data_IF_139337203380
#
_entry.id   IF_139337203380
#
_cell.length_a   1.000
_cell.length_b   1.000
_cell.length_c   1.000
_cell.angle_alpha   90.00
_cell.angle_beta   90.00
_cell.angle_gamma   90.00
#
_symmetry.space_group_name_H-M   'P 1'
#
loop_
_entity.id
_entity.type
_entity.pdbx_description
1 polymer ?
#
# COMPACT_ATOMS: atom_id res chain seq x y z
N UNK A 1 -17.27 -32.74 -21.83
CA UNK A 1 -16.09 -33.16 -21.24
C UNK A 1 -14.92 -31.49 -21.87
N UNK A 2 -15.34 -30.47 -20.99
CA UNK A 2 -14.10 -29.16 -21.14
C UNK A 2 -12.74 -29.33 -20.99
N UNK A 3 -12.30 -29.10 -22.16
CA UNK A 3 -10.32 -29.96 -22.16
C UNK A 3 -10.22 -28.64 -20.72
N UNK A 4 -9.25 -29.17 -19.88
CA UNK A 4 -8.88 -28.83 -18.61
C UNK A 4 -7.61 -28.24 -19.54
N UNK A 5 -7.61 -26.62 -19.31
CA UNK A 5 -6.36 -25.96 -19.64
C UNK A 5 -4.96 -26.36 -19.50
N UNK A 6 -4.55 -26.67 -20.48
CA UNK A 6 -3.25 -26.81 -20.04
C UNK A 6 -2.35 -25.78 -19.62
N UNK A 7 -1.41 -25.93 -18.42
CA UNK A 7 -0.43 -24.81 -18.24
C UNK A 7 0.75 -25.13 -18.28
N UNK A 8 0.96 -24.66 -19.60
CA UNK A 8 2.52 -24.65 -20.54
C UNK A 8 3.40 -24.68 -19.12
N UNK A 9 4.30 -26.08 -18.75
CA UNK A 9 4.88 -25.63 -17.92
C UNK A 9 6.36 -25.17 -18.30
N UNK A 10 6.92 -24.28 -17.93
CA UNK A 10 7.84 -23.28 -18.69
C UNK A 10 9.51 -24.30 -18.22
N UNK A 11 10.37 -24.79 -18.77
CA UNK A 11 11.08 -25.81 -18.46
C UNK A 11 12.62 -25.50 -17.24
N UNK A 12 12.05 -24.08 -17.03
CA UNK A 12 12.63 -22.93 -16.32
C UNK A 12 12.79 -22.56 -14.99
N UNK A 13 11.34 -22.79 -14.30
CA UNK A 13 11.30 -22.66 -13.46
C UNK A 13 10.84 -23.48 -12.23
N UNK A 14 11.63 -23.97 -11.04
CA UNK A 14 11.57 -24.74 -10.50
C UNK A 14 9.70 -25.47 -9.46
N UNK A 15 10.05 -26.73 -9.38
CA UNK A 15 8.33 -26.83 -9.52
C UNK A 15 7.46 -26.19 -8.14
N UNK A 16 8.23 -26.25 -7.37
CA UNK A 16 8.27 -25.35 -5.81
C UNK A 16 7.87 -23.77 -5.46
N UNK A 17 7.73 -23.21 -7.50
CA UNK A 17 7.81 -21.50 -6.80
C UNK A 17 6.86 -21.12 -8.57
N UNK A 18 6.11 -22.32 -9.16
CA UNK A 18 5.52 -22.30 -10.49
C UNK A 18 4.22 -21.54 -9.72
N UNK A 19 4.12 -21.93 -8.47
CA UNK A 19 2.57 -21.47 -7.84
C UNK A 19 2.82 -20.29 -7.11
N UNK A 20 3.79 -19.35 -7.02
CA UNK A 20 4.02 -18.33 -6.27
C UNK A 20 3.67 -16.87 -6.87
N UNK A 21 2.79 -16.09 -5.92
CA UNK A 21 2.16 -14.82 -6.36
C UNK A 21 3.07 -13.63 -6.65
N UNK A 22 2.47 -12.91 -7.57
CA UNK A 22 2.95 -11.63 -7.22
C UNK A 22 4.45 -11.47 -7.93
N UNK A 23 5.90 -10.25 -7.44
CA UNK A 23 6.99 -10.22 -8.16
C UNK A 23 7.62 -11.27 -7.80
N UNK A 24 8.00 -12.08 -7.02
CA UNK A 24 9.06 -13.19 -6.85
C UNK A 24 8.66 -14.03 -7.59
N UNK A 25 7.56 -14.26 -8.40
CA UNK A 25 7.49 -15.71 -9.69
C UNK A 25 8.53 -14.66 -10.85
N UNK A 26 7.99 -13.49 -10.45
CA UNK A 26 9.21 -12.78 -12.24
C UNK A 26 10.58 -13.08 -11.72
N UNK A 27 10.80 -12.82 -10.68
CA UNK A 27 12.51 -12.75 -10.16
C UNK A 27 13.29 -14.34 -10.17
N UNK A 28 12.01 -15.29 -9.80
CA UNK A 28 13.13 -16.82 -9.98
C UNK A 28 12.41 -16.92 -11.82
N UNK A 29 11.53 -16.38 -12.29
CA UNK A 29 11.69 -16.96 -13.74
C UNK A 29 12.32 -16.30 -14.52
N UNK A 30 13.16 -14.63 -13.89
CA UNK A 30 14.06 -14.30 -14.78
C UNK A 30 15.35 -14.30 -14.19
N UNK A 31 15.57 -14.72 -12.93
CA UNK A 31 17.02 -14.73 -12.30
C UNK A 31 17.53 -15.38 -12.82
N UNK A 32 19.26 -15.54 -12.55
CA UNK A 32 19.95 -16.88 -12.54
C UNK A 32 20.13 -17.98 -11.79
N UNK A 33 19.98 -19.07 -12.23
CA UNK A 33 19.90 -20.28 -11.29
C UNK A 33 20.42 -20.40 -9.98
N UNK A 34 21.93 -19.73 -9.59
CA UNK A 34 22.39 -19.19 -8.64
C UNK A 34 21.83 -19.03 -7.63
N UNK A 35 21.16 -18.32 -8.02
CA UNK A 35 20.33 -16.54 -7.04
C UNK A 35 19.07 -16.85 -6.94
N UNK A 36 18.12 -16.96 -7.90
CA UNK A 36 16.74 -17.12 -7.96
C UNK A 36 15.94 -17.54 -7.13
N UNK A 37 16.19 -18.23 -6.24
CA UNK A 37 16.03 -18.84 -4.93
C UNK A 37 15.66 -18.14 -3.97
N UNK A 38 16.87 -17.69 -3.18
CA UNK A 38 17.51 -16.27 -2.31
C UNK A 38 16.31 -15.20 -2.80
N UNK A 39 16.52 -14.88 -4.10
CA UNK A 39 16.30 -13.18 -4.15
C UNK A 39 14.63 -13.64 -4.40
N UNK A 40 14.10 -14.52 -5.21
CA UNK A 40 12.65 -14.77 -4.99
C UNK A 40 12.18 -14.83 -3.33
N UNK A 41 13.10 -15.73 -2.46
CA UNK A 41 12.64 -15.74 -1.02
C UNK A 41 12.42 -13.97 -0.09
N UNK A 42 13.50 -13.34 -0.64
CA UNK A 42 13.85 -12.53 0.09
C UNK A 42 12.73 -11.31 -0.45
N UNK A 43 12.15 -11.44 -1.81
CA UNK A 43 11.31 -10.60 -2.59
C UNK A 43 10.33 -10.95 -2.16
N UNK A 44 9.69 -12.50 -2.11
CA UNK A 44 8.23 -12.55 -1.32
C UNK A 44 8.01 -12.03 0.05
N UNK A 45 8.92 -11.86 1.20
CA UNK A 45 8.78 -11.23 2.10
C UNK A 45 8.62 -9.72 2.02
N UNK A 46 9.58 -9.14 0.69
CA UNK A 46 9.41 -7.58 0.79
C UNK A 46 8.42 -7.37 0.20
N UNK A 47 7.49 -7.88 -1.02
CA UNK A 47 6.10 -7.98 -1.38
C UNK A 47 5.11 -8.00 -0.19
N UNK A 48 5.25 -9.45 0.81
CA UNK A 48 3.84 -9.21 1.69
C UNK A 48 3.93 -8.05 2.60
N UNK A 49 5.42 -7.98 2.91
CA UNK A 49 5.30 -6.75 4.13
C UNK A 49 4.70 -5.83 3.23
N UNK A 50 5.01 -5.14 1.93
CA UNK A 50 4.72 -3.99 1.70
C UNK A 50 3.19 -3.93 1.71
N UNK A 51 2.09 -5.04 0.83
CA UNK A 51 1.07 -5.19 1.48
C UNK A 51 0.53 -5.13 2.91
N UNK A 52 1.29 -5.92 3.42
CA UNK A 52 0.75 -5.83 4.80
C UNK A 52 0.73 -4.33 5.27
N UNK A 53 1.60 -3.76 5.31
CA UNK A 53 1.95 -1.83 5.27
C UNK A 53 0.60 -1.20 4.50
N UNK A 54 0.77 -1.60 3.55
CA UNK A 54 -0.30 -0.47 2.71
C UNK A 54 -1.68 -0.74 3.65
N UNK A 55 -2.29 -2.21 3.45
CA UNK A 55 -3.60 -2.48 4.23
C UNK A 55 -3.52 -1.48 5.43
N UNK A 56 -2.67 -1.56 6.58
CA UNK A 56 -2.27 -0.77 7.55
C UNK A 56 -2.60 0.87 7.54
N UNK A 57 -1.97 1.24 6.54
CA UNK A 57 -1.74 2.31 5.81
C UNK A 57 -3.48 2.94 5.82
N UNK A 58 -3.97 2.13 4.91
CA UNK A 58 -5.00 2.31 4.08
C UNK A 58 -6.48 2.14 5.67
N UNK A 59 -5.82 1.63 6.42
CA UNK A 59 -7.04 1.36 7.71
C UNK A 59 -6.86 2.71 8.40
N UNK A 60 -5.39 2.97 8.59
CA UNK A 60 -5.30 4.04 9.56
C UNK A 60 -5.44 5.48 8.90
N UNK A 61 -5.57 5.78 7.63
CA UNK A 61 -6.05 7.18 6.97
C UNK A 61 -7.57 6.59 7.30
N UNK A 62 -8.17 6.07 6.63
CA UNK A 62 -9.76 5.72 6.97
C UNK A 62 -10.06 6.25 8.26
N UNK A 63 -9.50 5.97 9.42
CA UNK A 63 -9.67 6.37 10.96
C UNK A 63 -9.09 7.50 10.89
N UNK A 64 -8.15 8.16 10.68
CA UNK A 64 -7.66 9.46 10.68
C UNK A 64 -8.78 10.43 10.11
N UNK A 65 -9.08 10.11 9.05
CA UNK A 65 -9.75 10.71 8.08
C UNK A 65 -11.29 11.07 8.71
N UNK A 66 -12.17 9.88 8.95
CA UNK A 66 -12.97 9.62 9.40
C UNK A 66 -13.00 10.69 11.02
N UNK A 67 -11.99 11.12 11.87
CA UNK A 67 -11.66 11.88 13.15
C UNK A 67 -11.79 13.10 12.45
N UNK A 68 -11.38 13.56 11.35
CA UNK A 68 -10.94 14.46 11.42
C UNK A 68 -12.09 15.19 10.96
N UNK A 69 -13.23 14.42 10.10
CA UNK A 69 -14.46 14.80 9.96
C UNK A 69 -15.68 14.93 10.81
N UNK A 70 -15.54 14.12 11.77
CA UNK A 70 -16.25 14.46 13.42
C UNK A 70 -15.83 15.12 13.75
N UNK A 71 -14.18 15.74 14.03
CA UNK A 71 -13.83 17.09 14.39
C UNK A 71 -14.03 18.48 13.31
N UNK A 72 -14.69 18.47 12.19
CA UNK A 72 -14.65 19.45 11.55
C UNK A 72 -16.90 19.90 11.83
N UNK A 73 -17.22 18.28 11.58
CA UNK A 73 -18.52 18.79 12.40
C UNK A 73 -19.54 18.81 13.55
N UNK A 74 -18.54 18.25 14.64
CA UNK A 74 -18.63 18.75 15.80
C UNK A 74 -17.56 19.40 16.56
N UNK A 75 -17.86 21.29 16.59
CA UNK A 75 -16.44 21.73 17.17
C UNK A 75 -16.27 21.34 18.55
N UNK A 76 -17.24 21.01 19.28
CA UNK A 76 -16.63 20.57 20.84
C UNK A 76 -15.69 19.68 20.91
N UNK A 77 -16.08 18.75 20.21
CA UNK A 77 -15.05 17.17 19.68
C UNK A 77 -13.53 17.42 19.29
N UNK A 78 -12.90 17.51 20.13
CA UNK A 78 -11.47 18.08 20.07
C UNK A 78 -10.71 16.40 19.64
N UNK A 79 -10.44 15.71 18.58
CA UNK A 79 -10.17 14.18 17.93
C UNK A 79 -8.81 14.29 18.44
N UNK A 80 -7.85 15.23 18.47
CA UNK A 80 -6.27 14.98 18.80
C UNK A 80 -5.95 14.64 20.32
N UNK A 81 -7.10 14.79 21.41
CA UNK A 81 -6.83 14.91 22.77
C UNK A 81 -7.28 13.20 23.28
N UNK A 82 -7.36 12.62 22.49
CA UNK A 82 -8.10 11.06 22.61
C UNK A 82 -7.38 10.56 21.84
N UNK A 83 -5.92 9.48 21.18
CA UNK A 83 -5.42 8.95 20.92
C UNK A 83 -6.18 7.37 20.91
N UNK A 84 -6.65 7.26 21.94
CA UNK A 84 -7.46 5.54 21.79
C UNK A 84 -8.83 5.86 21.14
N UNK A 85 -9.67 6.59 20.94
CA UNK A 85 -10.63 6.84 20.30
C UNK A 85 -9.83 6.51 18.68
N UNK A 86 -9.23 7.06 18.34
CA UNK A 86 -8.47 6.83 16.90
C UNK A 86 -8.06 5.47 16.63
N UNK A 87 -8.07 4.36 17.54
CA UNK A 87 -7.32 3.33 17.93
C UNK A 87 -8.41 2.29 17.82
N UNK A 88 -9.35 2.62 18.37
CA UNK A 88 -10.70 2.00 18.79
C UNK A 88 -11.39 1.89 17.11
N UNK A 89 -11.29 3.38 16.31
CA UNK A 89 -11.83 3.69 15.43
C UNK A 89 -11.40 2.54 14.30
N UNK A 90 -9.86 2.32 14.16
CA UNK A 90 -9.11 1.95 13.48
C UNK A 90 -9.44 -0.06 13.79
N UNK A 91 -9.16 -0.17 14.85
CA UNK A 91 -9.70 -2.04 15.03
C UNK A 91 -11.01 -2.13 14.49
N UNK A 92 -11.55 -1.55 14.67
CA UNK A 92 -13.28 -1.48 14.00
C UNK A 92 -13.06 -1.21 12.44
N UNK A 93 -12.55 -0.60 12.04
CA UNK A 93 -12.08 -0.75 10.14
C UNK A 93 -11.33 -2.07 9.81
N UNK A 94 -10.25 -2.18 10.64
CA UNK A 94 -9.37 -3.80 10.50
C UNK A 94 -10.31 -4.83 11.21
N UNK A 95 -11.43 -4.63 11.38
CA UNK A 95 -12.38 -5.95 11.54
C UNK A 95 -13.27 -5.64 10.57
N UNK A 96 -13.81 -4.66 10.02
CA UNK A 96 -14.85 -4.46 9.23
C UNK A 96 -14.11 -5.00 7.37
N UNK A 97 -12.98 -4.95 7.43
CA UNK A 97 -12.27 -5.14 6.08
C UNK A 97 -12.03 -6.92 6.15
N UNK A 98 -11.70 -7.52 7.44
CA UNK A 98 -11.82 -8.83 7.65
C UNK A 98 -13.34 -9.52 7.07
N UNK A 99 -14.36 -9.07 7.94
CA UNK A 99 -15.81 -9.57 7.78
C UNK A 99 -16.40 -9.07 6.33
N UNK A 100 -16.15 -8.05 5.53
CA UNK A 100 -16.58 -8.07 3.90
C UNK A 100 -15.62 -9.25 3.20
N UNK A 101 -14.52 -9.45 3.26
CA UNK A 101 -13.71 -10.66 3.06
C UNK A 101 -13.61 -11.81 3.43
N UNK A 102 -14.96 -12.45 4.30
CA UNK A 102 -15.03 -13.66 4.06
C UNK A 102 -15.62 -13.98 3.51
N UNK A 103 -15.95 -15.45 2.85
CA UNK A 103 -16.78 -16.12 2.10
C UNK A 103 -17.92 -15.84 1.79
N UNK A 104 -18.80 -16.01 2.61
CA UNK A 104 -19.87 -15.04 2.92
C UNK A 104 -20.38 -13.81 2.23
N UNK A 105 -19.56 -13.22 2.16
CA UNK A 105 -19.53 -11.90 2.03
C UNK A 105 -18.48 -11.38 0.78
N UNK A 106 -18.18 -12.49 -0.21
CA UNK A 106 -17.32 -11.79 -1.25
C UNK A 106 -18.00 -11.23 -1.92
N UNK A 107 -18.86 -11.66 -2.50
CA UNK A 107 -19.82 -11.18 -3.33
C UNK A 107 -20.00 -9.51 -3.39
N UNK A 108 -20.04 -9.31 -1.96
CA UNK A 108 -19.99 -7.50 -1.74
C UNK A 108 -18.52 -7.30 -1.89
N UNK A 109 -17.47 -7.99 -2.32
CA UNK A 109 -16.11 -7.21 -2.84
C UNK A 109 -16.43 -6.98 -3.93
N UNK A 110 -16.61 -8.21 -5.11
CA UNK A 110 -16.61 -8.06 -6.35
C UNK A 110 -17.95 -6.39 -6.51
N UNK A 111 -18.95 -6.69 -6.09
CA UNK A 111 -19.95 -5.44 -6.30
C UNK A 111 -19.18 -4.10 -5.64
N UNK A 112 -18.37 -3.94 -4.84
CA UNK A 112 -17.99 -2.93 -4.24
C UNK A 112 -16.54 -2.20 -5.01
N UNK A 113 -15.84 -3.73 -5.51
CA UNK A 113 -14.47 -3.18 -6.63
C UNK A 113 -14.87 -2.31 -8.08
N UNK A 114 -16.08 -3.36 -8.22
CA UNK A 114 -16.91 -2.61 -9.41
C UNK A 114 -17.97 -1.16 -9.31
N UNK A 115 -18.65 -1.55 -8.12
CA UNK A 115 -19.24 -0.04 -7.92
C UNK A 115 -18.23 1.26 -7.30
N UNK A 116 -16.64 0.97 -7.15
CA UNK A 116 -15.75 1.58 -6.86
C UNK A 116 -14.96 2.11 -7.93
N UNK A 117 -14.99 1.91 -8.92
CA UNK A 117 -14.60 2.16 -10.29
C UNK A 117 -15.77 3.56 -10.38
N UNK A 118 -16.94 3.34 -10.77
CA UNK A 118 -17.79 4.48 -10.63
C UNK A 118 -17.67 5.26 -9.47
N UNK A 119 -17.49 5.32 -8.07
CA UNK A 119 -17.88 5.67 -6.47
C UNK A 119 -16.46 6.75 -6.94
N UNK A 120 -15.19 6.28 -6.52
CA UNK A 120 -14.23 6.29 -6.68
C UNK A 120 -14.04 7.78 -8.26
N UNK A 121 -14.35 7.56 -9.29
CA UNK A 121 -14.12 8.81 -10.66
C UNK A 121 -15.36 9.94 -10.42
N UNK A 122 -16.62 9.06 -9.71
CA UNK A 122 -17.50 9.95 -9.57
C UNK A 122 -17.22 11.03 -8.35
N UNK A 123 -16.51 10.39 -6.96
CA UNK A 123 -15.93 11.67 -5.86
C UNK A 123 -15.01 12.76 -5.98
N UNK A 124 -13.75 11.46 -7.19
CA UNK A 124 -13.01 12.75 -7.65
C UNK A 124 -13.81 13.94 -8.56
N UNK A 125 -14.74 13.21 -9.29
CA UNK A 125 -15.34 14.21 -10.52
C UNK A 125 -16.05 15.05 -9.61
N UNK A 126 -16.77 14.86 -8.87
CA UNK A 126 -17.50 16.17 -7.43
C UNK A 126 -16.29 17.32 -6.79
N UNK A 127 -15.10 16.31 -6.30
CA UNK A 127 -14.28 16.88 -5.64
C UNK A 127 -13.59 18.06 -6.80
N UNK A 128 -13.46 17.45 -7.80
CA UNK A 128 -12.55 18.10 -9.23
C UNK A 128 -13.67 19.38 -9.74
N UNK A 129 -14.79 18.60 -9.55
CA UNK A 129 -15.90 20.36 -9.94
C UNK A 129 -15.69 21.27 -8.85
N UNK A 130 -16.00 21.01 -7.69
CA UNK A 130 -16.20 21.53 -6.57
C UNK A 130 -14.56 22.46 -6.54
N UNK A 131 -13.55 22.04 -6.87
CA UNK A 131 -12.30 22.98 -6.69
C UNK A 131 -12.16 23.55 -8.24
N UNK A 132 -12.82 22.77 -9.07
CA UNK A 132 -12.50 23.64 -10.45
C UNK A 132 -13.10 24.63 -10.23
N UNK A 133 -14.87 25.00 -10.06
CA UNK A 133 -15.02 26.41 -9.66
C UNK A 133 -14.45 27.19 -8.87
N UNK A 134 -13.61 26.98 -8.32
CA UNK A 134 -13.01 27.88 -7.11
C UNK A 134 -11.46 28.54 -7.84
N UNK A 135 -10.92 27.35 -8.36
CA UNK A 135 -9.44 27.54 -8.75
C UNK A 135 -8.78 27.93 -9.73
N UNK A 136 -7.89 28.85 -9.98
CA UNK A 136 -7.37 28.72 -11.38
C UNK A 136 -6.94 27.51 -12.13
N UNK A 137 -7.37 27.55 -13.33
CA UNK A 137 -7.31 26.21 -14.00
C UNK A 137 -5.70 24.97 -14.02
N UNK A 138 -4.70 26.15 -13.70
CA UNK A 138 -3.78 24.97 -13.66
C UNK A 138 -3.07 24.66 -12.24
N UNK A 139 -3.93 25.27 -11.17
CA UNK A 139 -3.62 24.60 -9.83
C UNK A 139 -4.64 22.95 -10.02
N UNK A 140 -5.61 23.29 -10.60
CA UNK A 140 -6.54 21.95 -11.04
C UNK A 140 -5.83 20.66 -11.19
N UNK A 141 -4.74 21.02 -12.43
CA UNK A 141 -3.99 20.02 -13.23
C UNK A 141 -2.73 19.70 -12.19
N UNK A 142 -2.35 20.64 -11.38
CA UNK A 142 -1.26 20.21 -10.22
C UNK A 142 -1.70 19.56 -9.21
N UNK A 143 -2.80 19.06 -8.92
CA UNK A 143 -3.42 18.89 -7.64
C UNK A 143 -4.08 17.02 -8.07
N UNK A 144 -4.52 16.54 -9.44
CA UNK A 144 -4.36 15.50 -9.81
C UNK A 144 -3.40 13.84 -10.20
N UNK A 145 -2.17 15.16 -9.57
CA UNK A 145 -1.22 14.17 -9.57
C UNK A 145 -0.49 13.12 -8.01
N UNK A 146 -1.21 14.45 -7.19
CA UNK A 146 -1.30 13.98 -5.89
C UNK A 146 -2.21 12.75 -5.39
N UNK A 147 -3.54 12.93 -6.17
CA UNK A 147 -4.54 11.96 -6.43
C UNK A 147 -3.05 10.64 -6.19
N UNK A 148 -2.06 10.30 -7.08
CA UNK A 148 -1.34 9.18 -6.59
C UNK A 148 -0.75 9.15 -5.48
N UNK A 149 -0.20 10.33 -4.71
CA UNK A 149 0.23 10.36 -4.02
C UNK A 149 0.20 10.73 -2.41
N UNK A 150 -1.24 9.53 -2.06
CA UNK A 150 -1.82 9.59 -0.98
C UNK A 150 -0.72 9.11 0.51
N UNK A 151 0.73 9.27 0.28
CA UNK A 151 1.58 9.20 1.60
C UNK A 151 2.02 10.35 1.93
N UNK A 152 1.87 11.63 1.21
CA UNK A 152 2.54 12.59 1.51
C UNK A 152 1.27 13.69 2.31
N UNK A 153 0.89 13.64 3.04
CA UNK A 153 -0.01 14.94 3.19
C UNK A 153 0.04 15.96 3.93
N UNK A 154 1.71 16.28 4.07
CA UNK A 154 2.28 17.46 4.37
C UNK A 154 2.58 18.31 2.95
N UNK A 155 3.29 17.41 2.37
CA UNK A 155 3.86 17.77 0.96
C UNK A 155 2.40 18.55 -0.32
N UNK A 156 1.72 17.88 0.15
CA UNK A 156 0.02 18.34 -1.01
C UNK A 156 -0.47 19.73 -0.61
N UNK A 157 -0.15 20.50 1.14
CA UNK A 157 -0.48 21.85 1.13
C UNK A 157 0.45 22.76 0.48
N UNK A 158 2.08 22.20 -0.01
CA UNK A 158 2.95 23.12 -0.04
C UNK A 158 2.72 23.12 -2.28
N UNK A 159 1.84 22.15 -2.14
CA UNK A 159 1.56 22.39 -3.67
C UNK A 159 0.48 23.02 -3.90
N UNK A 160 -0.44 23.27 -2.78
CA UNK A 160 -1.72 23.80 -3.00
C UNK A 160 -1.62 25.48 -2.77
N UNK A 161 -0.53 26.48 -2.46
CA UNK A 161 0.14 27.46 -1.75
C UNK A 161 -0.77 28.65 -2.92
N UNK A 162 -0.28 28.39 -4.14
CA UNK A 162 -1.13 28.92 -4.97
C UNK A 162 -2.58 29.36 -5.01
N UNK A 163 -3.37 28.55 -4.21
CA UNK A 163 -4.80 28.50 -4.68
C UNK A 163 -5.20 29.34 -3.24
N UNK A 164 -4.72 29.17 -1.91
CA UNK A 164 -4.72 29.72 -1.19
C UNK A 164 -4.92 31.26 -1.09
N UNK A 165 -6.11 32.27 -0.51
CA UNK A 165 -6.00 33.85 -0.09
C UNK A 165 -5.20 33.95 0.39
N UNK A 166 -4.62 33.41 1.55
CA UNK A 166 -3.22 33.94 2.49
C UNK A 166 -2.14 32.77 2.48
N UNK A 167 -1.46 32.83 1.45
CA UNK A 167 -0.60 31.27 1.52
C UNK A 167 0.59 31.42 2.64
N UNK A 168 0.98 32.60 3.01
CA UNK A 168 2.17 32.93 3.71
C UNK A 168 1.40 32.66 5.05
N UNK A 169 0.06 32.19 5.75
CA UNK A 169 -0.42 31.88 6.90
C UNK A 169 -1.62 30.69 6.81
N UNK A 170 -1.36 30.11 5.87
CA UNK A 170 -2.44 28.93 5.62
C UNK A 170 -1.72 28.03 5.46
N UNK A 171 -0.60 27.87 4.72
CA UNK A 171 -0.49 26.41 4.21
C UNK A 171 0.88 26.04 5.82
N UNK A 172 1.44 27.34 6.71
CA UNK A 172 1.74 27.05 7.64
C UNK A 172 0.79 26.19 8.91
N UNK A 173 -0.17 26.63 8.97
CA UNK A 173 -1.00 26.19 9.67
C UNK A 173 -1.73 24.86 9.09
N UNK A 174 -2.03 24.48 7.71
CA UNK A 174 -2.24 23.23 7.44
C UNK A 174 -1.63 22.16 7.31
N UNK A 175 -0.14 22.44 7.70
CA UNK A 175 1.07 21.62 7.72
C UNK A 175 1.29 21.38 9.71
N UNK A 176 0.87 22.57 10.44
CA UNK A 176 1.32 22.60 11.71
C UNK A 176 0.47 21.83 12.66
N UNK A 177 -0.82 22.64 12.21
CA UNK A 177 -2.45 22.39 13.16
C UNK A 177 -3.18 21.86 12.25
N UNK A 178 -3.25 20.71 11.16
CA UNK A 178 -4.20 20.70 10.72
C UNK A 178 -5.35 20.22 11.71
N UNK A 179 -6.87 20.15 10.84
CA UNK A 179 -8.28 19.51 11.61
C UNK A 179 -7.73 17.77 11.52
N UNK A 180 -8.23 17.45 12.94
CA UNK A 180 -8.07 15.71 12.99
C UNK A 180 -6.42 15.25 12.68
N UNK A 181 -5.65 16.64 12.42
CA UNK A 181 -3.47 15.95 11.59
C UNK A 181 -3.80 15.62 10.37
N UNK A 182 -4.75 15.74 9.83
CA UNK A 182 -5.37 15.62 8.03
C UNK A 182 -4.95 16.56 7.09
N UNK A 183 -3.95 17.06 6.96
CA UNK A 183 -3.78 18.25 5.81
C UNK A 183 -4.76 18.27 4.75
N UNK A 184 -4.99 17.09 4.06
CA UNK A 184 -5.91 16.81 3.12
C UNK A 184 -7.68 17.46 3.57
N UNK A 185 -7.95 16.98 4.59
CA UNK A 185 -9.35 17.56 5.57
C UNK A 185 -9.69 19.16 5.40
N UNK A 186 -7.83 19.34 6.22
CA UNK A 186 -7.78 21.04 6.32
C UNK A 186 -7.88 22.08 5.05
N UNK A 187 -7.29 21.50 3.76
CA UNK A 187 -7.23 21.73 2.63
C UNK A 187 -8.73 21.95 1.88
N UNK A 188 -9.50 20.95 2.10
CA UNK A 188 -10.85 20.67 2.12
C UNK A 188 -11.77 21.51 2.74
N UNK A 189 -11.21 22.07 4.01
CA UNK A 189 -11.91 23.10 5.01
C UNK A 189 -11.54 24.74 4.71
N UNK A 190 -10.15 24.33 3.97
CA UNK A 190 -10.15 25.78 3.88
C UNK A 190 -10.78 26.02 2.06
N UNK A 191 -10.60 25.55 1.27
CA UNK A 191 -11.48 25.19 -0.17
C UNK A 191 -12.72 25.52 -0.12
N UNK A 192 -13.37 25.27 0.91
CA UNK A 192 -15.21 25.18 0.99
C UNK A 192 -15.83 26.43 1.83
N UNK A 193 -16.90 26.22 1.47
CA UNK A 193 -17.46 28.21 1.92
C UNK A 193 -18.62 27.63 3.23
N UNK A 194 -18.39 26.03 3.25
CA UNK A 194 -19.24 25.40 3.80
C UNK A 194 -18.61 23.94 4.73
N UNK A 195 -18.77 24.01 6.42
CA UNK A 195 -18.64 22.77 6.87
C UNK A 195 -19.08 21.51 6.42
N UNK A 196 -20.71 21.70 6.04
CA UNK A 196 -21.00 20.86 5.53
C UNK A 196 -20.20 20.54 3.76
N UNK A 197 -20.04 20.94 3.45
CA UNK A 197 -19.37 20.37 1.74
C UNK A 197 -17.63 19.45 2.03
N UNK A 198 -17.26 20.13 3.33
CA UNK A 198 -16.10 19.57 3.79
C UNK A 198 -16.41 18.26 4.15
N UNK A 199 -17.26 18.06 5.00
CA UNK A 199 -17.99 16.99 6.09
C UNK A 199 -18.35 15.72 4.65
N UNK A 200 -19.05 16.35 3.58
CA UNK A 200 -19.71 15.25 2.94
C UNK A 200 -18.29 14.79 1.37
N UNK A 201 -17.08 16.05 1.63
CA UNK A 201 -16.24 15.37 0.90
C UNK A 201 -14.90 14.34 1.98
N UNK A 202 -14.90 14.91 2.47
CA UNK A 202 -14.22 14.11 3.85
C UNK A 202 -14.99 12.33 3.82
N UNK A 203 -16.47 12.24 3.96
CA UNK A 203 -16.61 10.90 4.01
C UNK A 203 -17.16 10.78 2.92
N UNK A 204 -17.02 11.13 2.00
CA UNK A 204 -16.89 10.24 0.17
C UNK A 204 -15.57 10.09 0.05
N UNK A 205 -14.16 10.74 0.50
CA UNK A 205 -12.92 9.85 0.70
C UNK A 205 -13.10 8.87 1.60
N UNK A 206 -13.68 8.80 2.61
CA UNK A 206 -13.24 7.70 3.73
C UNK A 206 -13.60 6.51 3.42
N UNK A 207 -15.02 6.57 2.31
CA UNK A 207 -15.47 5.49 1.65
C UNK A 207 -14.86 4.43 0.16
N UNK A 208 -14.18 5.80 -0.33
CA UNK A 208 -12.55 5.08 -0.77
C UNK A 208 -11.52 4.39 -0.02
N UNK A 209 -11.23 5.24 0.91
CA UNK A 209 -10.43 4.48 1.81
C UNK A 209 -10.47 2.94 2.17
N UNK A 210 -11.80 2.82 2.75
CA UNK A 210 -12.59 2.15 3.15
C UNK A 210 -12.12 0.72 2.36
N UNK A 211 -13.08 0.69 1.06
CA UNK A 211 -12.81 -0.02 -0.28
C UNK A 211 -11.45 -0.57 -0.88
N UNK A 212 -10.54 0.31 -0.54
CA UNK A 212 -9.18 0.37 -0.52
C UNK A 212 -8.52 -0.63 0.72
N UNK A 213 -8.72 -0.73 1.75
CA UNK A 213 -8.49 -1.49 3.48
C UNK A 213 -9.48 -2.73 2.70
N UNK A 214 -10.47 -2.62 2.48
CA UNK A 214 -10.81 -4.73 1.97
C UNK A 214 -10.33 -5.07 0.61
N UNK A 215 -9.99 -4.33 -0.39
CA UNK A 215 -8.78 -4.81 -1.61
C UNK A 215 -7.57 -5.05 -0.89
N UNK A 216 -6.86 -4.02 -0.35
CA UNK A 216 -5.17 -4.54 0.22
C UNK A 216 -5.17 -5.68 0.93
N UNK A 217 -6.46 -5.96 1.98
CA UNK A 217 -6.77 -6.86 2.49
C UNK A 217 -6.40 -8.79 2.12
N UNK A 218 -7.31 -8.35 1.40
CA UNK A 218 -7.40 -9.54 0.33
C UNK A 218 -6.03 -10.26 -0.49
N UNK A 219 -5.57 -8.93 -1.58
CA UNK A 219 -4.70 -8.97 -2.11
C UNK A 219 -3.37 -9.18 -1.08
N UNK A 220 -2.89 -8.53 -0.15
CA UNK A 220 -1.89 -9.51 1.07
C UNK A 220 -2.41 -10.99 1.71
N UNK A 221 -3.74 -11.26 1.90
CA UNK A 221 -4.15 -12.83 2.11
C UNK A 221 -3.97 -13.70 1.06
N UNK A 222 -4.08 -13.54 -0.10
CA UNK A 222 -3.61 -14.13 -1.12
C UNK A 222 -2.35 -14.82 -1.49
N UNK A 223 -1.42 -13.34 -1.23
CA UNK A 223 0.06 -13.22 -1.93
C UNK A 223 0.43 -14.23 -0.57
N UNK A 224 0.12 -13.94 0.84
CA UNK A 224 1.04 -14.80 2.19
C UNK A 224 0.49 -16.18 1.89
N UNK A 225 -0.77 -16.27 1.28
CA UNK A 225 -1.09 -17.79 1.03
C UNK A 225 -0.57 -18.28 0.09
N UNK A 226 -0.25 -18.15 -0.90
CA UNK A 226 0.75 -18.62 -2.09
C UNK A 226 2.47 -18.72 -1.65
N UNK A 227 2.92 -18.26 -1.42
CA UNK A 227 4.03 -18.54 -0.40
C UNK A 227 3.81 -19.50 0.90
N UNK A 228 2.85 -19.42 1.26
CA UNK A 228 2.22 -20.66 2.63
C UNK A 228 2.45 -21.95 2.26
N UNK A 229 1.50 -22.20 0.84
CA UNK A 229 1.87 -23.65 -0.36
C UNK A 229 3.28 -24.20 -0.26
N UNK A 230 4.09 -23.02 0.04
CA UNK A 230 5.83 -23.32 0.10
C UNK A 230 6.47 -23.37 1.17
N UNK A 231 5.98 -23.24 1.95
CA UNK A 231 6.21 -23.65 3.46
C UNK A 231 7.18 -22.22 3.60
N UNK A 232 6.87 -21.01 2.75
CA UNK A 232 8.12 -19.98 2.86
C UNK A 232 7.49 -18.90 4.35
N UNK A 233 6.58 -19.14 4.94
CA UNK A 233 6.09 -17.87 5.77
C UNK A 233 6.00 -18.55 7.08
N UNK A 234 5.98 -17.85 8.58
CA UNK A 234 5.68 -18.48 9.51
C UNK A 234 4.25 -18.92 9.52
N UNK A 235 3.75 -19.92 10.15
CA UNK A 235 2.26 -20.46 10.39
C UNK A 235 1.87 -21.17 8.93
N UNK A 236 2.90 -21.23 7.83
CA UNK A 236 2.33 -21.73 6.58
C UNK A 236 1.71 -23.00 6.77
N UNK A 237 1.29 -23.90 7.74
CA UNK A 237 0.27 -25.14 7.83
C UNK A 237 -1.08 -24.60 8.26
N UNK A 238 -1.09 -23.31 8.58
CA UNK A 238 -2.31 -22.93 8.55
C UNK A 238 -2.81 -21.90 7.76
N UNK A 239 -2.00 -21.16 7.35
CA UNK A 239 -2.04 -20.04 6.05
C UNK A 239 -2.66 -20.60 4.98
N UNK A 240 -2.13 -21.85 4.96
CA UNK A 240 -2.00 -22.67 3.51
C UNK A 240 -3.33 -23.24 3.17
N UNK A 241 -4.19 -23.49 3.98
CA UNK A 241 -5.85 -23.81 4.12
C UNK A 241 -6.83 -22.89 3.57
N UNK A 242 -7.56 -23.10 2.42
CA UNK A 242 -8.75 -22.39 2.01
C UNK A 242 -10.11 -22.69 2.47
N UNK A 243 -11.30 -21.97 2.34
CA UNK A 243 -12.33 -22.17 2.75
C UNK A 243 -12.95 -21.26 1.75
N UNK A 244 -13.70 -22.27 1.22
CA UNK A 244 -14.66 -21.97 -0.44
C UNK A 244 -13.90 -21.04 -1.24
N UNK A 245 -12.57 -21.70 -1.70
CA UNK A 245 -11.74 -20.79 -2.28
C UNK A 245 -11.27 -19.45 -1.86
N UNK A 246 -11.28 -18.88 -0.52
CA UNK A 246 -10.70 -17.59 -0.34
C UNK A 246 -9.81 -18.38 1.04
N UNK A 247 -8.56 -17.89 1.26
CA UNK A 247 -7.41 -17.74 2.22
C UNK A 247 -8.24 -17.48 3.46
N UNK A 248 -9.20 -17.93 4.08
CA UNK A 248 -9.33 -17.13 5.51
C UNK A 248 -8.77 -17.24 6.55
N UNK A 249 -8.01 -18.49 6.12
CA UNK A 249 -6.66 -19.09 7.66
C UNK A 249 -5.89 -17.52 7.42
N UNK A 250 -5.05 -17.34 5.76
CA UNK A 250 -4.59 -15.73 5.95
C UNK A 250 -4.79 -14.85 6.20
N UNK A 251 -6.25 -14.47 6.14
CA UNK A 251 -7.16 -13.05 6.44
C UNK A 251 -6.86 -12.98 8.02
N UNK A 252 -7.32 -13.85 8.70
CA UNK A 252 -7.15 -13.49 10.56
C UNK A 252 -5.69 -12.56 10.61
N UNK A 253 -4.42 -13.34 10.52
CA UNK A 253 -3.25 -13.27 10.92
C UNK A 253 -3.22 -11.85 10.26
N UNK A 254 -3.76 -10.91 9.65
CA UNK A 254 -3.36 -10.24 8.58
C UNK A 254 -4.00 -8.89 9.46
N UNK A 255 -5.22 -9.38 9.62
CA UNK A 255 -5.96 -8.18 10.71
C UNK A 255 -5.33 -8.03 11.68
N UNK A 256 -4.79 -9.13 12.77
CA UNK A 256 -4.59 -9.13 13.84
C UNK A 256 -3.06 -8.36 14.23
N UNK A 257 -2.17 -8.40 12.69
CA UNK A 257 -0.85 -7.97 12.58
C UNK A 257 -1.35 -6.44 12.31
N UNK A 258 -1.84 -6.69 11.73
CA UNK A 258 -2.46 -4.68 11.41
C UNK A 258 -3.09 -4.13 12.24
N UNK A 259 -4.12 -4.70 13.58
CA UNK A 259 -4.00 -4.11 14.79
C UNK A 259 -3.15 -3.67 15.55
N UNK A 260 -2.07 -5.28 15.59
CA UNK A 260 -0.80 -4.62 16.50
C UNK A 260 -0.08 -3.73 15.91
N UNK A 261 0.43 -3.48 14.57
CA UNK A 261 0.85 -2.05 14.00
C UNK A 261 -0.06 -1.00 14.65
N UNK A 262 -0.94 -0.86 14.46
CA UNK A 262 -1.88 0.33 14.88
C UNK A 262 -1.59 0.64 16.36
N UNK A 263 -1.72 -0.41 17.45
CA UNK A 263 -1.25 -0.18 18.78
C UNK A 263 -0.25 0.72 19.12
N UNK A 264 0.93 0.76 18.03
CA UNK A 264 2.09 1.25 18.19
C UNK A 264 1.92 3.07 18.24
N UNK A 265 0.40 3.56 17.83
CA UNK A 265 0.24 4.90 17.62
C UNK A 265 -0.25 5.51 19.20
N UNK A 266 -0.52 4.51 19.86
CA UNK A 266 -0.36 4.80 21.53
C UNK A 266 0.52 5.44 22.31
N UNK A 267 1.92 4.70 21.84
CA UNK A 267 3.11 5.23 22.21
C UNK A 267 3.96 6.17 21.44
N UNK A 268 4.06 6.02 20.49
CA UNK A 268 4.76 7.09 19.31
C UNK A 268 3.89 7.19 17.95
N UNK A 269 3.56 7.88 17.46
CA UNK A 269 3.17 8.50 15.98
C UNK A 269 4.33 8.34 15.12
N UNK A 270 5.55 8.93 15.63
CA UNK A 270 6.63 8.57 14.80
C UNK A 270 7.20 7.43 14.47
N UNK A 271 7.02 6.47 15.61
CA UNK A 271 7.12 4.67 15.13
C UNK A 271 6.61 4.14 14.08
N UNK A 272 4.72 4.83 14.36
CA UNK A 272 4.21 3.94 13.50
C UNK A 272 4.26 4.66 12.02
N UNK A 273 4.55 6.40 11.65
CA UNK A 273 4.59 6.75 10.54
C UNK A 273 5.93 5.66 9.97
N UNK A 274 6.83 5.86 10.46
CA UNK A 274 8.46 4.58 10.34
C UNK A 274 7.91 3.06 9.84
N UNK A 275 7.12 2.81 10.08
CA UNK A 275 6.19 1.50 9.89
C UNK A 275 5.35 1.64 8.54
N UNK A 276 4.75 2.14 8.62
CA UNK A 276 3.90 2.54 7.66
C UNK A 276 4.51 2.98 6.26
N UNK A 277 5.76 3.90 6.35
CA UNK A 277 6.36 4.47 5.10
C UNK A 277 7.19 3.35 4.65
N UNK A 278 7.69 2.98 5.50
CA UNK A 278 8.83 1.57 5.13
C UNK A 278 7.75 0.46 4.45
N UNK A 279 6.42 0.72 3.89
CA UNK A 279 5.67 -0.01 2.90
C UNK A 279 6.01 0.10 1.24
N UNK A 280 5.82 2.03 0.76
CA UNK A 280 6.53 2.30 0.11
C UNK A 280 8.26 1.86 -0.95
N UNK A 281 9.18 2.08 0.76
CA UNK A 281 10.36 1.36 0.19
C UNK A 281 10.06 -0.07 0.08
N UNK A 282 9.60 -1.22 0.79
CA UNK A 282 9.45 -2.42 0.37
C UNK A 282 9.00 -2.75 -1.22
N UNK A 283 8.34 -2.14 -1.90
CA UNK A 283 7.43 -2.05 -2.55
C UNK A 283 8.29 -1.93 -3.73
N UNK A 284 8.93 -0.83 -3.65
CA UNK A 284 9.66 -0.01 -5.11
C UNK A 284 11.04 -0.94 -5.01
N UNK A 285 11.75 -1.53 -3.70
CA UNK A 285 12.48 -2.16 -3.89
C UNK A 285 12.73 -3.55 -4.85
N UNK A 286 11.47 -3.78 -4.38
CA UNK A 286 11.33 -5.61 -5.02
C UNK A 286 10.77 -4.81 -6.57
N UNK A 287 10.54 -3.90 -7.02
CA UNK A 287 9.83 -3.52 -8.07
C UNK A 287 11.54 -3.47 -9.02
N UNK A 288 12.48 -2.58 -8.24
CA UNK A 288 13.62 -2.85 -8.82
C UNK A 288 14.55 -4.12 -9.10
N UNK A 289 14.56 -4.89 -8.10
CA UNK A 289 14.31 -6.66 -8.84
C UNK A 289 14.16 -6.74 -9.81
N UNK A 290 12.88 -6.68 -9.62
CA UNK A 290 12.11 -7.24 -11.12
C UNK A 290 12.74 -6.67 -12.64
N UNK A 291 12.57 -5.74 -12.62
CA UNK A 291 13.35 -4.87 -13.63
C UNK A 291 14.30 -4.79 -13.98
N UNK A 292 15.41 -4.84 -13.24
CA UNK A 292 16.65 -5.94 -12.98
C UNK A 292 17.39 -6.81 -13.67
N UNK A 293 16.05 -7.84 -12.82
CA UNK A 293 16.19 -9.05 -13.44
C UNK A 293 15.85 -9.38 -15.23
N UNK A 294 14.88 -8.61 -15.47
CA UNK A 294 14.46 -8.62 -16.52
C UNK A 294 15.23 -7.53 -17.68
N UNK A 295 16.01 -6.48 -17.23
CA UNK A 295 16.88 -5.68 -18.15
C UNK A 295 18.24 -6.75 -18.42
N UNK A 296 18.48 -7.80 -17.37
CA UNK A 296 19.55 -8.77 -17.61
C UNK A 296 18.86 -9.66 -18.48
N UNK A 297 17.95 -10.37 -18.24
CA UNK A 297 17.47 -11.86 -19.19
C UNK A 297 17.16 -11.54 -20.46
N UNK A 298 16.21 -10.08 -20.69
CA UNK A 298 16.01 -9.34 -21.74
C UNK A 298 14.93 -10.12 -22.03
N UNK A 299 13.86 -9.88 -23.32
CA UNK A 299 13.03 -9.93 -23.80
C UNK A 299 12.73 -11.58 -23.75
N UNK A 300 13.44 -12.45 -23.91
CA UNK A 300 13.92 -13.77 -24.52
C UNK A 300 13.32 -14.89 -23.97
N UNK A 301 12.93 -14.53 -22.28
CA UNK A 301 12.76 -15.21 -21.10
C UNK A 301 11.22 -15.28 -20.83
N UNK A 302 10.44 -14.20 -21.75
CA UNK A 302 8.66 -14.02 -21.38
C UNK A 302 8.65 -14.56 -22.77
N UNK A 303 6.74 -14.75 -22.58
CA UNK A 303 5.95 -15.69 -23.80
C UNK A 303 6.11 -14.77 -25.02
N UNK A 304 6.45 -15.35 -26.32
CA UNK A 304 6.75 -14.83 -27.23
C UNK A 304 5.17 -14.13 -27.82
N UNK A 305 4.16 -14.93 -27.52
CA UNK A 305 2.75 -14.85 -27.94
C UNK A 305 2.39 -14.02 -27.04
N UNK A 306 2.77 -13.33 -25.72
CA UNK A 306 2.08 -12.25 -25.04
C UNK A 306 0.88 -11.03 -25.65
N UNK A 307 0.33 -11.00 -25.17
CA UNK A 307 -0.62 -10.16 -26.03
C UNK A 307 -0.02 -8.10 -26.04
N UNK A 308 1.12 -8.76 -24.86
CA UNK A 308 1.79 -6.69 -24.81
C UNK A 308 3.14 -7.39 -24.71
N UNK A 309 3.68 -7.35 -26.40
CA UNK A 309 5.00 -6.98 -26.47
C UNK A 309 5.44 -5.77 -26.98
N UNK A 310 6.41 -5.18 -26.22
CA UNK A 310 6.91 -4.02 -26.47
C UNK A 310 7.90 -4.54 -27.42
N UNK A 311 8.65 -5.10 -27.75
CA UNK A 311 9.26 -5.70 -28.64
C UNK A 311 10.60 -4.78 -28.34
N UNK A 312 11.87 -4.68 -28.94
CA UNK A 312 12.57 -3.56 -28.76
C UNK A 312 12.98 -2.21 -27.35
N UNK A 313 11.72 -2.14 -27.03
CA UNK A 313 11.54 -0.76 -26.17
C UNK A 313 11.29 -1.55 -25.09
N UNK A 314 10.82 -2.85 -24.78
CA UNK A 314 10.80 -3.88 -23.32
C UNK A 314 12.17 -3.28 -22.39
N UNK A 315 13.54 -3.26 -23.10
CA UNK A 315 14.31 -3.01 -21.54
C UNK A 315 14.52 -1.48 -21.54
N UNK A 316 14.50 -0.92 -22.74
CA UNK A 316 14.87 0.68 -22.08
C UNK A 316 13.81 1.46 -21.17
N UNK A 317 12.80 0.62 -21.55
CA UNK A 317 11.43 1.53 -20.98
C UNK A 317 11.61 0.66 -18.93
N UNK A 318 12.37 -0.69 -19.03
CA UNK A 318 12.84 -1.32 -17.81
C UNK A 318 14.07 -0.38 -16.91
N UNK A 319 14.89 -0.15 -17.79
CA UNK A 319 15.68 0.73 -17.30
C UNK A 319 15.60 1.92 -16.92
N UNK A 320 14.34 2.54 -17.55
CA UNK A 320 14.19 4.30 -17.16
C UNK A 320 13.16 3.70 -15.78
N UNK A 321 12.56 2.56 -15.65
CA UNK A 321 11.59 2.44 -14.35
C UNK A 321 12.61 1.90 -13.37
N UNK A 322 13.62 1.42 -13.72
CA UNK A 322 14.48 1.30 -12.28
C UNK A 322 14.85 2.35 -11.73
N UNK A 323 15.47 3.74 -12.84
CA UNK A 323 15.74 4.82 -12.56
C UNK A 323 14.90 6.20 -12.09
N UNK A 324 13.35 5.77 -12.46
CA UNK A 324 12.46 6.63 -11.67
C UNK A 324 11.95 5.77 -10.17
N UNK A 325 12.52 4.51 -9.95
CA UNK A 325 12.06 3.88 -8.46
C UNK A 325 13.07 4.55 -7.43
N UNK A 326 14.57 4.66 -8.34
CA UNK A 326 15.79 4.43 -7.43
C UNK A 326 15.49 5.83 -6.82
N UNK A 327 15.00 7.07 -8.39
CA UNK A 327 15.16 8.43 -7.35
C UNK A 327 13.30 8.87 -6.66
N UNK A 328 12.61 7.85 -6.86
CA UNK A 328 11.44 8.02 -5.93
C UNK A 328 11.73 7.48 -4.68
N UNK A 329 12.83 6.46 -4.16
CA UNK A 329 13.21 5.65 -3.46
C UNK A 329 13.95 6.60 -2.48
N UNK A 330 14.91 7.71 -3.26
CA UNK A 330 16.01 8.39 -2.49
C UNK A 330 14.96 9.69 -1.69
N UNK A 331 14.19 10.18 -2.82
CA UNK A 331 13.57 11.17 -2.13
C UNK A 331 12.52 10.68 -1.14
N UNK A 332 11.67 9.43 -1.21
CA UNK A 332 10.78 9.44 0.14
C UNK A 332 11.74 8.50 1.40
N UNK A 333 13.15 8.65 0.85
CA UNK A 333 13.59 8.33 2.36
C UNK A 333 14.11 9.58 3.42
N UNK A 334 14.22 10.69 2.73
CA UNK A 334 14.34 12.19 3.10
C UNK A 334 13.82 12.53 4.18
N UNK A 335 13.97 13.38 5.31
CA UNK A 335 12.92 13.73 6.35
C UNK A 335 12.71 14.98 6.22
N UNK A 336 11.50 15.23 5.79
CA UNK A 336 10.35 16.07 5.87
C UNK A 336 10.94 17.28 5.88
N UNK A 337 11.57 17.92 7.03
CA UNK A 337 11.69 18.92 7.84
C UNK A 337 12.86 19.34 8.00
N UNK A 338 13.51 20.44 8.44
CA UNK A 338 14.67 20.78 8.72
C UNK A 338 14.81 21.48 10.38
N UNK A 339 15.13 21.76 11.08
CA UNK A 339 16.37 20.82 11.31
C UNK A 339 16.06 19.25 11.61
N UNK A 340 17.01 18.08 11.42
CA UNK A 340 16.29 16.82 11.91
C UNK A 340 16.54 16.60 13.53
N UNK A 341 15.57 16.23 14.09
CA UNK A 341 15.19 15.71 15.37
C UNK A 341 15.12 14.10 15.37
N UNK A 342 14.83 13.46 16.32
CA UNK A 342 14.51 12.05 16.69
C UNK A 342 13.13 12.00 16.36
N UNK A 343 12.28 13.11 16.66
CA UNK A 343 11.18 12.96 16.18
C UNK A 343 10.79 13.26 14.99
N UNK A 344 11.37 13.91 14.00
CA UNK A 344 11.44 14.49 12.81
C UNK A 344 11.97 13.67 11.52
N UNK A 345 13.11 12.80 12.22
CA UNK A 345 13.38 12.04 11.14
C UNK A 345 12.72 10.85 10.52
N UNK A 346 12.61 10.09 9.14
CA UNK A 346 12.08 9.46 8.54
C UNK A 346 13.46 8.30 8.60
N UNK A 347 12.39 7.31 9.56
CA UNK A 347 12.94 5.84 9.81
C UNK A 347 12.66 4.88 8.93
N UNK A 348 11.87 5.42 7.70
CA UNK A 348 11.37 4.63 6.96
C UNK A 348 12.23 3.69 6.19
N UNK A 349 13.50 3.73 6.27
CA UNK A 349 14.60 2.89 5.59
C UNK A 349 15.02 2.09 6.48
N UNK A 350 14.74 2.15 7.90
CA UNK A 350 15.16 1.33 8.81
C UNK A 350 14.18 0.44 9.18
N UNK A 351 12.96 0.46 9.31
CA UNK A 351 12.00 -0.45 8.73
C UNK A 351 12.16 -1.78 7.41
N UNK A 352 12.43 -0.62 6.32
CA UNK A 352 12.94 -1.77 5.22
C UNK A 352 13.85 -2.25 5.12
N UNK A 353 14.60 -2.44 6.03
CA UNK A 353 16.13 -2.62 6.48
C UNK A 353 15.47 -3.89 7.22
N UNK A 354 14.72 -3.53 8.26
CA UNK A 354 14.78 -5.11 8.75
C UNK A 354 14.04 -5.67 8.50
N UNK A 355 12.81 -5.43 7.60
CA UNK A 355 12.13 -6.44 6.83
C UNK A 355 13.10 -7.64 6.29
N UNK A 356 14.53 -7.46 5.43
CA UNK A 356 14.96 -7.63 4.51
C UNK A 356 15.78 -8.32 5.43
N UNK A 357 16.62 -8.00 6.68
CA UNK A 357 17.09 -8.87 7.74
C UNK A 357 16.47 -9.80 8.35
N UNK A 358 14.99 -9.60 8.78
CA UNK A 358 14.00 -10.66 9.37
C UNK A 358 13.72 -11.51 8.10
N UNK A 359 13.54 -11.48 6.40
CA UNK A 359 13.75 -12.46 5.83
C UNK A 359 14.79 -13.18 5.60
N UNK A 360 16.24 -12.63 5.56
CA UNK A 360 17.15 -13.35 5.87
C UNK A 360 17.34 -14.30 6.99
N UNK A 361 17.17 -14.16 8.13
CA UNK A 361 17.09 -14.89 9.15
C UNK A 361 16.30 -15.57 9.13
N UNK A 362 15.02 -15.49 8.23
CA UNK A 362 13.72 -16.59 8.75
C UNK A 362 14.39 -18.24 7.30
N UNK A 363 15.21 -17.51 6.35
CA UNK A 363 15.84 -18.03 5.05
C UNK A 363 16.43 -18.64 5.64
N UNK A 364 17.52 -19.06 6.45
CA UNK A 364 19.08 -19.44 6.96
C UNK A 364 18.12 -20.39 8.10
N UNK A 365 16.98 -19.99 8.90
CA UNK A 365 17.29 -20.52 10.50
C UNK A 365 16.03 -22.17 9.85
N UNK A 366 15.18 -21.29 8.88
CA UNK A 366 13.63 -22.56 8.73
C UNK A 366 13.65 -22.93 7.33
N UNK A 367 13.62 -21.84 6.25
CA UNK A 367 13.43 -22.41 5.09
C UNK A 367 14.62 -23.02 4.36
N UNK A 368 15.68 -22.89 4.37
CA UNK A 368 17.15 -23.24 4.10
C UNK A 368 16.78 -25.22 4.27
N UNK A 369 16.75 -25.06 5.55
CA UNK A 369 16.77 -26.66 6.53
C UNK A 369 15.31 -27.20 5.08
N UNK A 370 13.84 -26.95 5.74
CA UNK A 370 13.10 -27.27 5.20
C UNK A 370 13.25 -27.54 3.46
N UNK A 371 14.37 -27.20 2.74
CA UNK A 371 13.97 -27.00 1.63
C UNK A 371 14.83 -28.07 0.65
N UNK A 372 16.18 -28.54 1.78
CA UNK A 372 16.62 -29.61 1.44
C UNK A 372 16.38 -31.02 1.95
N UNK A 373 15.08 -31.04 2.91
CA UNK A 373 14.42 -32.45 3.10
C UNK A 373 13.88 -32.58 2.44
N UNK A 374 12.94 -31.34 1.35
CA UNK A 374 12.03 -31.89 -0.02
C UNK A 374 12.97 -32.27 -1.20
N UNK A 375 13.99 -32.67 -1.45
CA UNK A 375 15.40 -32.27 -2.46
C UNK A 375 15.67 -34.04 -2.00
#
# INVERSE_FOLDING_TARGET
MEPSPAVDHSPYAHPSFQDMEGQAYWVVLLGPQKYNRLAGYILGWLTNGAWLLIYTTTVLYTSEILMAVVEVSIPQYSSHSKPWHLFLVYVGFGINALVVNLPKCHKVMDWSLSASLVFINGAALFVLITLLVRSPAVAFFLNVLPGLASLGACDAATHMAEELELPTRDVPRAMLSSVGGQPLIQSLADGYPSKVLTAIAGALIVVGFIIGSWAALISWSRLYWSFSRTNGFPFSHFTEKTTDGVPVNALIPGTVLTIAIGAIQLGSSTALSAVLGGASLCSGFSWIVVFSFRVWRGNDALDPQRWLNLGKWGRPLSGFAILWNMWTLAWASFPLFLPVTLSSMNWSSLVAVGVVVISFVYYILFYRYRSDEME
#
